data_IF_051797517474
#
_entry.id   IF_051797517474
#
_cell.length_a   1.000
_cell.length_b   1.000
_cell.length_c   1.000
_cell.angle_alpha   90.00
_cell.angle_beta   90.00
_cell.angle_gamma   90.00
#
_symmetry.space_group_name_H-M   'P 1'
#
loop_
_entity.id
_entity.type
_entity.pdbx_description
1 polymer ?
#
# COMPACT_ATOMS: atom_id res chain seq x y z
N UNK A 1 5.63 -24.28 24.21
CA UNK A 1 5.44 -23.99 23.11
C UNK A 1 4.62 -22.44 22.93
N UNK A 2 3.68 -22.66 23.47
CA UNK A 2 2.96 -21.14 23.53
C UNK A 2 3.57 -19.98 23.98
N UNK A 3 4.23 -19.77 25.08
CA UNK A 3 4.50 -19.08 25.60
C UNK A 3 6.21 -18.55 24.96
N UNK A 4 7.18 -19.34 23.83
CA UNK A 4 8.09 -19.03 23.33
C UNK A 4 7.26 -18.09 22.32
N UNK A 5 6.21 -18.58 21.42
CA UNK A 5 5.40 -17.70 20.57
C UNK A 5 5.17 -16.50 20.84
N UNK A 6 4.61 -16.43 21.65
CA UNK A 6 4.20 -15.20 22.46
C UNK A 6 5.30 -14.59 22.41
N UNK A 7 6.51 -14.89 22.98
CA UNK A 7 7.55 -14.00 23.47
C UNK A 7 8.17 -13.57 21.69
N UNK A 8 8.17 -14.33 20.88
CA UNK A 8 8.54 -14.18 19.15
C UNK A 8 7.54 -13.40 19.06
N UNK A 9 6.32 -13.39 18.95
CA UNK A 9 5.49 -12.09 18.34
C UNK A 9 5.69 -10.83 19.48
N UNK A 10 6.33 -10.61 20.42
CA UNK A 10 6.30 -9.56 21.17
C UNK A 10 7.54 -8.72 20.65
N UNK A 11 8.50 -9.67 20.63
CA UNK A 11 9.95 -9.26 20.23
C UNK A 11 9.62 -8.31 18.87
N UNK A 12 8.86 -9.31 17.71
CA UNK A 12 8.72 -8.73 16.70
C UNK A 12 8.31 -7.78 16.89
N UNK A 13 6.88 -7.68 17.40
CA UNK A 13 6.13 -6.02 17.32
C UNK A 13 6.91 -5.14 18.17
N UNK A 14 7.74 -5.00 19.11
CA UNK A 14 8.79 -4.10 19.53
C UNK A 14 10.07 -3.55 18.60
N UNK A 15 10.44 -4.83 18.13
CA UNK A 15 11.15 -4.72 16.60
C UNK A 15 11.02 -3.40 15.33
N UNK A 16 9.50 -3.59 15.09
CA UNK A 16 9.41 -2.89 14.18
C UNK A 16 8.65 -1.80 14.89
N UNK A 17 8.27 -1.38 16.01
CA UNK A 17 8.11 -0.20 16.58
C UNK A 17 9.41 0.54 16.96
N UNK A 18 10.45 -0.13 16.99
CA UNK A 18 11.85 0.67 17.47
C UNK A 18 12.31 1.41 15.92
N UNK A 19 12.26 0.23 15.09
CA UNK A 19 12.43 0.55 13.56
C UNK A 19 11.91 1.60 12.81
N UNK A 20 10.78 1.84 13.39
CA UNK A 20 9.56 2.98 12.75
C UNK A 20 9.76 4.51 13.69
N UNK A 21 10.81 4.36 14.58
CA UNK A 21 10.60 5.22 15.58
C UNK A 21 9.48 5.55 16.70
N UNK A 22 8.90 4.86 17.14
CA UNK A 22 7.95 4.58 18.11
C UNK A 22 8.13 4.55 19.36
N UNK A 23 9.42 3.91 20.01
CA UNK A 23 10.05 3.17 20.86
C UNK A 23 11.74 3.30 20.68
N UNK A 24 12.17 3.30 21.89
CA UNK A 24 13.61 2.43 21.98
C UNK A 24 14.06 1.80 22.92
N UNK A 25 14.81 0.44 22.54
CA UNK A 25 14.91 -0.83 23.43
C UNK A 25 16.33 -0.13 23.99
N UNK A 26 16.24 -0.50 25.26
CA UNK A 26 17.88 -0.73 26.39
C UNK A 26 19.06 -1.63 25.43
N UNK A 27 19.86 -1.45 25.35
CA UNK A 27 21.15 -2.04 25.20
C UNK A 27 21.09 -3.30 25.71
N UNK A 28 20.73 -3.74 26.92
CA UNK A 28 20.16 -4.66 27.67
C UNK A 28 19.30 -5.85 27.46
N UNK A 29 18.20 -4.97 26.50
CA UNK A 29 16.81 -5.59 25.85
C UNK A 29 15.89 -5.87 27.08
N UNK A 30 15.83 -5.18 28.28
CA UNK A 30 15.21 -5.26 29.35
C UNK A 30 14.03 -3.95 29.28
N UNK A 31 14.48 -2.58 28.82
CA UNK A 31 13.76 -1.85 28.99
C UNK A 31 13.31 -0.97 27.74
N UNK A 32 11.90 -0.68 27.52
CA UNK A 32 11.27 0.00 26.92
C UNK A 32 10.82 1.34 26.49
N UNK A 33 11.32 2.27 25.87
CA UNK A 33 11.37 3.59 26.39
C UNK A 33 10.33 4.42 25.36
N UNK A 34 8.86 4.79 25.24
CA UNK A 34 8.07 4.85 24.64
C UNK A 34 7.82 6.72 24.04
N UNK A 35 8.40 7.04 22.54
CA UNK A 35 8.42 7.86 22.10
C UNK A 35 7.10 8.64 22.21
N UNK A 36 6.43 10.04 22.06
CA UNK A 36 5.41 10.91 22.16
C UNK A 36 4.87 10.41 20.60
N UNK A 37 5.36 10.33 19.72
CA UNK A 37 4.86 9.97 18.56
C UNK A 37 3.84 8.46 18.43
N UNK A 38 4.23 7.65 19.27
CA UNK A 38 3.00 6.43 19.73
C UNK A 38 1.50 6.85 19.76
N UNK A 39 1.43 8.42 20.42
CA UNK A 39 -0.07 8.35 20.33
C UNK A 39 -0.34 8.95 19.22
N UNK A 40 -0.13 8.55 18.09
CA UNK A 40 -0.57 9.03 16.43
C UNK A 40 -1.35 7.84 16.27
N UNK A 41 -0.72 6.43 16.67
CA UNK A 41 -1.01 4.86 16.51
C UNK A 41 -2.29 5.04 16.89
N UNK A 42 -3.12 5.40 18.26
CA UNK A 42 -4.34 5.32 19.12
C UNK A 42 -5.06 6.05 17.59
N UNK A 43 -4.96 6.64 17.29
CA UNK A 43 -6.54 6.86 16.34
C UNK A 43 -6.38 6.08 15.23
N UNK A 44 -5.66 4.82 15.05
CA UNK A 44 -6.64 3.92 14.31
C UNK A 44 -6.84 2.93 14.69
N UNK A 45 -7.69 2.70 14.86
CA UNK A 45 -8.60 1.59 15.10
C UNK A 45 -9.37 0.36 14.35
N UNK A 46 -9.34 0.75 12.58
CA UNK A 46 -10.01 -0.28 12.04
C UNK A 46 -9.11 -0.63 10.95
N UNK A 47 -8.06 -0.13 11.24
CA UNK A 47 -6.75 0.08 10.27
C UNK A 47 -5.59 -1.03 10.36
N UNK A 48 -4.77 -1.81 10.25
CA UNK A 48 -3.13 -1.71 10.93
C UNK A 48 -2.73 -0.35 10.94
N UNK A 49 -2.51 -0.04 12.41
CA UNK A 49 -1.87 1.27 12.87
C UNK A 49 -0.54 1.55 12.64
N UNK A 50 0.25 0.72 12.02
CA UNK A 50 1.71 1.24 11.60
C UNK A 50 1.39 1.78 10.16
N UNK A 51 0.85 1.11 9.50
CA UNK A 51 0.52 0.90 7.72
C UNK A 51 -0.46 2.41 7.45
N UNK A 52 -1.39 2.76 8.71
CA UNK A 52 -2.08 3.92 8.80
C UNK A 52 -0.97 5.08 9.07
N UNK A 53 -0.22 5.02 9.62
CA UNK A 53 1.15 5.95 10.43
C UNK A 53 1.63 6.27 8.68
N UNK A 54 2.52 5.79 8.15
CA UNK A 54 2.64 5.30 6.82
C UNK A 54 2.11 6.25 5.91
N UNK A 55 1.14 5.92 5.72
CA UNK A 55 -0.34 6.60 4.62
C UNK A 55 -0.62 7.96 5.09
N UNK A 56 -0.45 7.96 6.47
CA UNK A 56 -0.62 9.99 6.90
C UNK A 56 0.79 10.57 6.10
N UNK A 57 2.28 10.00 6.14
CA UNK A 57 3.18 11.00 5.91
C UNK A 57 3.43 10.29 4.32
N UNK A 58 3.06 9.51 3.78
CA UNK A 58 2.91 9.32 2.49
C UNK A 58 2.09 10.36 1.63
N UNK A 59 0.89 10.51 2.05
CA UNK A 59 -0.29 11.54 1.54
C UNK A 59 0.13 12.53 1.33
N UNK A 60 1.27 13.55 1.86
CA UNK A 60 1.36 14.99 1.87
C UNK A 60 2.24 15.18 0.43
N UNK A 61 2.71 13.71 0.03
CA UNK A 61 3.69 14.46 -1.33
C UNK A 61 2.29 13.85 -2.70
N UNK A 62 1.42 13.41 -2.22
CA UNK A 62 0.28 12.91 -2.79
C UNK A 62 -1.04 14.19 -3.74
N UNK A 63 -0.90 13.77 -4.77
CA UNK A 63 -2.52 14.42 -5.19
C UNK A 63 -3.89 13.97 -4.62
N UNK A 64 -4.91 14.42 -5.51
CA UNK A 64 -6.20 13.98 -5.07
C UNK A 64 -6.38 12.27 -5.09
N UNK A 65 -5.83 12.18 -6.69
CA UNK A 65 -6.41 11.03 -6.61
C UNK A 65 -5.47 10.01 -6.07
N UNK A 66 -4.05 10.22 -6.25
CA UNK A 66 -3.58 8.93 -5.39
C UNK A 66 -4.10 8.74 -3.87
N UNK A 67 -4.85 9.62 -3.29
CA UNK A 67 -5.22 10.09 -2.40
C UNK A 67 -6.11 9.23 -2.18
N UNK A 68 -7.05 9.69 -2.79
CA UNK A 68 -8.61 8.59 -3.21
C UNK A 68 -8.00 6.76 -3.25
N UNK A 69 -6.93 6.75 -3.95
CA UNK A 69 -6.60 5.02 -4.17
C UNK A 69 -5.78 4.74 -3.29
N UNK A 70 -5.12 5.37 -2.24
CA UNK A 70 -4.37 4.99 -0.57
C UNK A 70 -5.84 4.74 0.24
N UNK A 71 -6.40 5.35 0.38
CA UNK A 71 -7.64 5.17 1.17
C UNK A 71 -8.35 4.24 0.62
N UNK A 72 -8.36 3.74 -0.45
CA UNK A 72 -9.17 2.42 -0.85
C UNK A 72 -7.96 1.30 -0.34
N UNK A 73 -6.95 1.17 -0.14
CA UNK A 73 -6.24 0.31 0.19
C UNK A 73 -6.59 -0.08 1.44
N UNK A 74 -7.42 0.82 2.37
CA UNK A 74 -7.12 0.63 4.01
C UNK A 74 -8.89 0.32 3.89
N UNK A 75 -9.85 0.70 3.06
CA UNK A 75 -11.81 0.30 2.92
C UNK A 75 -11.97 -1.14 3.40
N UNK A 76 -12.86 -1.95 3.59
CA UNK A 76 -13.30 -2.73 3.67
C UNK A 76 -14.39 -3.13 2.87
N UNK A 77 -14.67 -3.83 2.27
CA UNK A 77 -15.41 -3.88 0.80
C UNK A 77 -15.78 -5.59 0.82
N UNK A 78 -17.22 -6.15 0.54
CA UNK A 78 -17.76 -6.60 0.05
C UNK A 78 -16.61 -7.69 -0.92
N UNK A 79 -16.21 -8.90 -1.33
CA UNK A 79 -15.10 -9.51 -2.27
C UNK A 79 -16.21 -9.69 -3.69
N UNK A 80 -17.79 -9.96 -3.61
CA UNK A 80 -18.48 -9.86 -4.83
C UNK A 80 -18.43 -8.41 -5.04
N UNK A 81 -18.12 -7.64 -4.71
CA UNK A 81 -18.27 -5.80 -5.22
C UNK A 81 -17.16 -5.88 -5.73
N UNK A 82 -15.82 -6.09 -5.05
CA UNK A 82 -14.48 -5.98 -5.67
C UNK A 82 -14.37 -7.19 -7.20
N UNK A 83 -14.75 -7.95 -6.98
CA UNK A 83 -14.60 -8.73 -8.49
C UNK A 83 -15.37 -7.99 -9.62
N UNK A 84 -15.99 -7.11 -9.26
CA UNK A 84 -17.17 -6.93 -10.32
C UNK A 84 -15.95 -4.83 -11.14
N UNK A 85 -15.27 -4.40 -10.19
CA UNK A 85 -14.52 -2.99 -10.42
C UNK A 85 -13.34 -3.45 -11.12
N UNK A 86 -13.44 -2.54 -12.45
CA UNK A 86 -12.15 -2.59 -13.10
C UNK A 86 -10.89 -1.79 -12.34
N UNK A 87 -9.99 -2.06 -12.63
CA UNK A 87 -8.51 -1.23 -12.50
C UNK A 87 -9.09 -0.08 -13.39
N UNK A 88 -8.91 1.08 -12.12
CA UNK A 88 -9.28 2.62 -12.65
C UNK A 88 -7.86 3.11 -13.35
N UNK A 89 -7.71 3.68 -14.53
CA UNK A 89 -6.80 4.03 -15.48
C UNK A 89 -6.75 5.60 -15.18
N UNK A 90 -6.23 5.98 -14.08
CA UNK A 90 -5.62 6.99 -13.48
C UNK A 90 -4.19 7.03 -13.77
N UNK A 91 -3.84 8.76 -14.47
CA UNK A 91 -2.30 8.99 -15.08
C UNK A 91 -1.17 9.19 -13.81
N UNK A 92 -0.40 8.41 -13.84
CA UNK A 92 0.64 8.52 -11.90
C UNK A 92 0.96 9.78 -11.38
N UNK A 93 0.47 10.34 -10.36
CA UNK A 93 0.67 11.07 -9.59
C UNK A 93 2.25 11.62 -9.39
N UNK A 94 2.22 12.83 -8.45
CA UNK A 94 3.74 13.00 -7.75
C UNK A 94 4.18 12.18 -7.11
N UNK A 95 3.48 11.37 -5.89
CA UNK A 95 3.97 10.26 -4.71
C UNK A 95 3.74 9.34 -5.92
N UNK A 96 3.47 8.80 -6.44
CA UNK A 96 4.23 7.41 -7.63
C UNK A 96 5.06 7.57 -8.11
N UNK A 97 5.62 8.63 -9.09
CA UNK A 97 6.71 9.31 -10.01
C UNK A 97 7.76 9.78 -9.37
N UNK A 98 7.48 10.06 -8.01
CA UNK A 98 8.94 11.01 -7.23
C UNK A 98 9.21 10.31 -6.32
N UNK A 99 8.25 9.37 -5.59
CA UNK A 99 9.01 8.57 -4.10
C UNK A 99 8.88 7.27 -4.04
N UNK A 100 7.34 6.77 -4.69
CA UNK A 100 7.20 5.35 -4.80
C UNK A 100 8.51 4.12 -5.80
N UNK A 101 8.47 4.87 -6.65
CA UNK A 101 8.92 4.22 -8.21
C UNK A 101 10.53 3.93 -8.17
N UNK A 102 11.13 5.49 -7.38
CA UNK A 102 12.50 5.52 -7.25
C UNK A 102 12.70 4.33 -6.21
N UNK A 103 11.68 4.36 -5.36
CA UNK A 103 12.45 3.54 -3.85
C UNK A 103 12.21 1.91 -4.26
N UNK A 104 11.11 1.55 -5.01
CA UNK A 104 11.21 0.26 -5.21
C UNK A 104 12.02 -0.17 -6.49
N UNK A 105 12.66 0.92 -7.67
CA UNK A 105 13.74 0.71 -8.67
C UNK A 105 14.88 0.36 -7.54
N UNK A 106 15.21 1.24 -6.34
CA UNK A 106 16.46 1.15 -5.91
C UNK A 106 16.50 -0.42 -5.00
N UNK A 107 15.42 -0.61 -4.35
CA UNK A 107 15.27 -1.95 -3.70
C UNK A 107 15.24 -3.09 -5.05
N UNK A 108 15.00 -2.92 -6.21
CA UNK A 108 15.21 -4.26 -7.01
C UNK A 108 13.70 -4.31 -7.29
N UNK A 109 12.66 -4.18 -6.66
CA UNK A 109 11.46 -4.55 -6.96
C UNK A 109 10.52 -3.90 -7.99
N UNK A 110 11.40 -3.31 -8.49
CA UNK A 110 10.80 -2.31 -10.00
C UNK A 110 11.74 -2.57 -11.20
N UNK A 111 12.07 -2.28 -12.23
CA UNK A 111 12.66 -2.33 -13.53
C UNK A 111 12.81 -1.01 -13.36
N UNK A 112 14.18 -0.52 -13.92
CA UNK A 112 13.49 1.10 -14.16
C UNK A 112 12.99 1.31 -15.87
N UNK A 113 11.94 2.08 -16.04
CA UNK A 113 11.26 1.91 -16.97
C UNK A 113 12.14 3.29 -17.77
N UNK A 114 12.67 3.41 -18.82
CA UNK A 114 13.48 4.20 -19.50
C UNK A 114 12.32 5.04 -19.77
N UNK A 115 12.93 6.37 -19.47
CA UNK A 115 12.24 7.86 -19.34
C UNK A 115 11.88 8.38 -20.78
N UNK A 116 10.78 8.40 -21.33
CA UNK A 116 10.30 8.13 -23.05
C UNK A 116 9.62 7.51 -23.65
N UNK A 117 9.46 6.42 -23.13
CA UNK A 117 8.66 4.95 -23.69
C UNK A 117 7.15 5.30 -24.13
N UNK A 118 6.79 5.79 -25.18
CA UNK A 118 5.18 5.59 -25.43
C UNK A 118 4.80 4.53 -25.37
N UNK A 119 3.54 4.39 -24.40
CA UNK A 119 3.05 3.09 -24.42
C UNK A 119 2.17 2.62 -25.79
N UNK A 120 2.68 1.55 -26.16
CA UNK A 120 1.90 0.99 -27.34
C UNK A 120 1.10 0.39 -26.94
N UNK A 121 -0.28 0.95 -26.84
CA UNK A 121 -1.76 0.06 -26.93
C UNK A 121 -1.22 -0.94 -28.14
N UNK A 122 -0.62 -1.97 -27.48
CA UNK A 122 -1.61 -3.63 -28.39
C UNK A 122 -2.69 -4.25 -27.84
N UNK A 123 -3.55 -3.90 -28.51
CA UNK A 123 -4.49 -4.58 -27.80
C UNK A 123 -4.72 -6.03 -27.61
N UNK A 124 -5.14 -6.25 -26.59
CA UNK A 124 -5.32 -7.41 -25.45
C UNK A 124 -6.39 -7.76 -25.93
N UNK A 125 -6.24 -8.80 -27.01
CA UNK A 125 -7.86 -9.83 -27.13
C UNK A 125 -8.67 -9.71 -25.88
N UNK A 126 -9.77 -9.78 -25.65
CA UNK A 126 -10.68 -9.89 -24.98
C UNK A 126 -11.08 -11.80 -24.52
N UNK A 127 -10.44 -12.42 -24.92
CA UNK A 127 -11.16 -13.91 -24.64
C UNK A 127 -10.13 -14.52 -23.78
N UNK A 128 -9.22 -14.43 -22.73
CA UNK A 128 -8.26 -15.40 -22.23
C UNK A 128 -8.80 -15.20 -20.29
N UNK A 129 -9.83 -15.54 -20.13
CA UNK A 129 -11.08 -15.52 -18.64
C UNK A 129 -10.17 -15.90 -17.68
N UNK A 130 -9.11 -17.48 -18.34
CA UNK A 130 -8.25 -18.50 -16.73
C UNK A 130 -7.19 -18.78 -17.13
N UNK A 131 -5.98 -18.35 -17.16
CA UNK A 131 -4.98 -18.86 -16.71
C UNK A 131 -3.82 -18.18 -15.77
N UNK A 132 -3.45 -18.68 -14.83
CA UNK A 132 -2.21 -18.39 -13.97
C UNK A 132 -0.96 -17.78 -14.15
N UNK A 133 -0.84 -16.67 -14.79
CA UNK A 133 0.41 -15.82 -14.95
C UNK A 133 0.04 -14.49 -14.53
N UNK A 134 -0.17 -14.85 -12.99
CA UNK A 134 0.25 -13.43 -12.04
C UNK A 134 1.27 -12.60 -12.10
N UNK A 135 2.34 -13.14 -13.20
CA UNK A 135 4.01 -12.60 -12.57
C UNK A 135 4.20 -11.66 -13.87
N UNK A 136 3.60 -10.55 -14.20
CA UNK A 136 4.29 -9.91 -15.51
C UNK A 136 4.18 -8.38 -15.10
N UNK A 137 2.78 -8.54 -14.44
CA UNK A 137 1.98 -7.16 -14.87
C UNK A 137 2.49 -5.99 -13.98
N UNK A 138 2.78 -4.79 -13.76
CA UNK A 138 3.50 -3.87 -12.78
C UNK A 138 2.66 -3.34 -11.98
N UNK A 139 3.30 -3.72 -10.49
CA UNK A 139 2.42 -3.36 -9.40
C UNK A 139 1.61 -1.86 -9.47
N UNK A 140 0.20 -2.22 -8.98
CA UNK A 140 -0.72 -1.13 -8.90
C UNK A 140 -0.16 0.05 -7.57
N UNK A 141 -0.96 1.20 -7.97
CA UNK A 141 -0.29 2.16 -6.44
C UNK A 141 -0.60 1.97 -5.30
N UNK A 142 -1.64 0.79 -4.79
CA UNK A 142 -1.82 0.75 -3.42
C UNK A 142 -1.10 -0.64 -3.45
N UNK A 143 -0.37 -1.32 -4.18
CA UNK A 143 0.93 -2.54 -4.53
C UNK A 143 1.86 -1.71 -3.96
N UNK A 144 2.60 -0.80 -4.79
CA UNK A 144 3.78 -0.23 -4.51
C UNK A 144 3.82 0.78 -3.08
N UNK A 145 2.41 1.19 -2.21
CA UNK A 145 2.51 1.34 -0.84
C UNK A 145 2.88 0.47 0.10
N UNK A 146 2.32 -0.86 -0.48
CA UNK A 146 2.76 -2.14 0.69
C UNK A 146 4.22 -2.26 0.43
N UNK A 147 4.48 -2.55 -0.66
CA UNK A 147 6.05 -2.97 -0.92
C UNK A 147 6.83 -1.93 -0.39
N UNK A 148 6.49 -0.87 -0.12
CA UNK A 148 7.58 0.43 0.57
C UNK A 148 7.32 0.20 2.29
N UNK A 149 6.16 0.27 2.36
CA UNK A 149 5.70 -0.22 3.80
C UNK A 149 6.80 -0.94 4.24
N UNK A 150 6.12 -2.78 3.94
CA UNK A 150 7.22 -3.64 4.33
C UNK A 150 8.34 -3.76 4.15
N UNK A 151 9.00 -3.01 3.30
CA UNK A 151 10.47 -2.54 3.93
C UNK A 151 11.21 -2.00 4.66
N UNK A 152 10.19 -1.16 5.19
CA UNK A 152 10.63 -0.19 6.26
C UNK A 152 10.67 -1.21 7.69
N UNK A 153 9.83 -2.28 7.65
CA UNK A 153 9.99 -2.81 8.97
C UNK A 153 10.88 -3.51 9.28
N UNK A 154 11.54 -4.11 10.33
CA UNK A 154 12.38 -5.11 10.93
C UNK A 154 12.46 -6.23 9.98
N UNK A 155 10.95 -6.71 10.24
CA UNK A 155 10.72 -8.02 9.64
C UNK A 155 9.03 -7.95 9.28
N UNK A 156 9.27 -7.72 8.07
CA UNK A 156 8.05 -7.60 7.40
C UNK A 156 6.57 -8.61 7.58
N UNK A 157 5.71 -8.43 8.31
CA UNK A 157 4.32 -8.71 8.50
C UNK A 157 3.45 -8.62 7.22
N UNK A 158 2.87 -9.52 6.32
CA UNK A 158 2.24 -8.74 5.41
C UNK A 158 1.18 -8.51 5.68
N UNK A 159 1.23 -6.92 5.05
CA UNK A 159 0.18 -6.61 5.74
C UNK A 159 -0.83 -6.69 4.45
N UNK A 160 -2.41 -6.45 4.90
CA UNK A 160 -3.27 -7.19 3.73
C UNK A 160 -3.49 -5.75 3.27
N UNK A 161 -3.54 -5.45 2.06
CA UNK A 161 -3.88 -4.19 0.94
C UNK A 161 -4.57 -5.09 0.39
N UNK A 162 -5.64 -4.90 0.20
CA UNK A 162 -7.10 -5.16 -1.60
C UNK A 162 -7.55 -3.82 -1.55
N UNK A 163 -7.30 -3.53 -2.87
CA UNK A 163 -7.53 -2.45 -3.21
C UNK A 163 -8.93 -2.31 -4.00
N UNK A 164 -10.07 -1.58 -3.58
CA UNK A 164 -11.62 -1.55 -4.02
C UNK A 164 -11.78 -0.99 -5.20
N UNK A 165 -10.71 -0.17 -6.10
CA UNK A 165 -11.12 0.80 -7.26
C UNK A 165 -12.35 1.79 -7.21
N UNK A 166 -13.12 1.55 -6.29
CA UNK A 166 -14.27 2.37 -6.96
C UNK A 166 -14.21 4.08 -6.87
N UNK A 167 -13.70 4.64 -5.76
CA UNK A 167 -13.25 5.85 -5.59
C UNK A 167 -12.34 5.97 -6.97
N UNK A 168 -10.97 5.62 -7.18
CA UNK A 168 -10.63 5.55 -8.61
C UNK A 168 -11.60 5.65 -9.52
N UNK A 169 -12.51 4.59 -9.91
CA UNK A 169 -13.45 4.54 -10.71
C UNK A 169 -14.39 5.84 -11.07
N UNK A 170 -14.59 6.21 -9.71
CA UNK A 170 -15.48 7.46 -9.81
C UNK A 170 -14.86 8.68 -10.17
N UNK A 171 -13.34 8.70 -9.97
CA UNK A 171 -12.35 9.67 -10.11
C UNK A 171 -12.19 9.60 -11.81
N UNK A 172 -11.96 8.42 -12.49
CA UNK A 172 -12.00 8.29 -13.10
C UNK A 172 -12.64 8.85 -14.14
N UNK A 173 -14.45 8.87 -13.58
CA UNK A 173 -15.73 9.25 -14.15
C UNK A 173 -15.80 10.74 -14.29
N UNK A 174 -14.86 11.65 -13.56
CA UNK A 174 -14.94 12.92 -13.34
C UNK A 174 -15.29 13.16 -12.32
N UNK A 175 -15.61 12.58 -11.33
CA UNK A 175 -16.75 12.58 -10.18
C UNK A 175 -18.01 12.30 -10.02
N UNK A 176 -18.57 11.68 -11.29
CA UNK A 176 -19.65 11.43 -11.40
C UNK A 176 -19.87 9.84 -11.26
N UNK A 177 -20.62 9.48 -10.20
CA UNK A 177 -21.09 8.16 -9.51
C UNK A 177 -21.89 7.38 -10.72
N UNK A 178 -23.23 8.09 -10.45
CA UNK A 178 -24.16 7.84 -11.70
C UNK A 178 -23.45 7.12 -13.37
N UNK A 179 -22.29 7.97 -13.88
CA UNK A 179 -21.97 7.86 -15.08
C UNK A 179 -20.49 6.54 -14.87
N UNK A 180 -20.04 6.57 -13.53
CA UNK A 180 -19.61 5.47 -13.10
C UNK A 180 -19.97 3.83 -13.06
N UNK A 181 -21.52 4.10 -12.24
CA UNK A 181 -22.32 3.36 -12.39
C UNK A 181 -23.02 2.56 -13.47
N UNK A 182 -22.91 3.41 -14.67
CA UNK A 182 -23.66 2.77 -16.16
C UNK A 182 -22.20 2.82 -17.02
N UNK A 183 -21.07 2.95 -16.52
CA UNK A 183 -19.70 2.31 -17.31
C UNK A 183 -19.67 0.71 -17.09
#
# INVERSE_FOLDING_TARGET
>A
ERIASFQEQLDFMINNLAGLGYLTRSEDGDQVTLHDSIHKLLNFRSIDPLYGAFLTEQLVYSNFEEKVLALESVLEVPPTIVRKVRIPELPPGPLQTQVLEPMLVQMGALVARPTGAAVDEELADEDDFFDEEEQERPPTFPEMLKLVFESRLAAPEPVFVQPKWIGGGVAEAGGDFYRFVKS
#
